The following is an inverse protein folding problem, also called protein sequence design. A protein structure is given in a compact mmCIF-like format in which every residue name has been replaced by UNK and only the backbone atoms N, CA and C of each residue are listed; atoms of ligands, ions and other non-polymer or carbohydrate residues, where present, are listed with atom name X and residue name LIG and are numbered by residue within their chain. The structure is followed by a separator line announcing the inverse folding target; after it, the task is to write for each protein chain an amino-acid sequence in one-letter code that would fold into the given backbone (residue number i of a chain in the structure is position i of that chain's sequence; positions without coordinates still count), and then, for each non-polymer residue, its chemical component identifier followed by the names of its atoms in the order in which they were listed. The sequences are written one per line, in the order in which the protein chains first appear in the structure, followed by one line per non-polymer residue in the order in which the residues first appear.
data_IF_495796759362
#
_entry.id   IF_495796759362
#
_cell.length_a   1.000
_cell.length_b   1.000
_cell.length_c   1.000
_cell.angle_alpha   90.00
_cell.angle_beta   90.00
_cell.angle_gamma   90.00
#
_symmetry.space_group_name_H-M   'P 1'
#
loop_
_entity.id
_entity.type
_entity.pdbx_description
1 polymer ?
#
# COMPACT_ATOMS: atom_id res chain seq x y z
N UNK A 1 11.91 2.31 -9.18
CA UNK A 1 11.50 1.17 -10.16
C UNK A 1 11.72 0.09 -10.05
N UNK A 2 13.04 -0.59 -9.92
CA UNK A 2 13.18 -1.77 -9.30
C UNK A 2 12.88 -2.20 -8.35
N UNK A 3 13.00 -1.42 -7.09
CA UNK A 3 12.30 -1.71 -5.28
C UNK A 3 11.27 -1.66 -5.69
N UNK A 4 10.06 -1.05 -6.37
CA UNK A 4 8.60 -1.84 -5.98
C UNK A 4 8.79 -2.88 -6.72
N UNK A 5 9.22 -3.35 -7.66
CA UNK A 5 9.29 -4.77 -7.85
C UNK A 5 9.91 -5.67 -7.22
N UNK A 6 10.90 -5.25 -6.73
CA UNK A 6 11.29 -6.63 -5.42
C UNK A 6 10.56 -6.81 -3.99
N UNK A 7 10.37 -5.36 -3.91
CA UNK A 7 9.11 -5.82 -2.62
C UNK A 7 8.17 -6.31 -3.10
N UNK A 8 7.08 -6.15 -4.61
CA UNK A 8 5.97 -7.20 -4.89
C UNK A 8 6.07 -8.52 -5.31
N UNK A 9 7.40 -8.84 -5.91
CA UNK A 9 7.93 -10.14 -5.49
C UNK A 9 8.26 -10.52 -4.44
N UNK A 10 8.57 -10.13 -3.30
CA UNK A 10 8.92 -10.82 -2.05
C UNK A 10 7.64 -10.79 -1.60
N UNK A 11 6.67 -10.31 -1.07
CA UNK A 11 4.64 -10.29 -1.02
C UNK A 11 4.56 -11.18 -1.67
N UNK A 12 4.78 -11.46 -2.81
CA UNK A 12 3.70 -12.38 -3.39
C UNK A 12 4.36 -13.63 -3.71
N UNK A 13 5.82 -13.54 -2.98
CA UNK A 13 6.41 -15.11 -2.68
C UNK A 13 5.52 -15.53 -0.78
N UNK A 14 5.37 -14.65 -0.59
CA UNK A 14 4.93 -15.07 0.70
C UNK A 14 3.30 -14.80 1.33
N UNK A 15 2.39 -14.40 0.22
CA UNK A 15 0.74 -14.39 -0.36
C UNK A 15 0.71 -15.03 -0.94
N UNK A 16 1.25 -15.72 -1.58
CA UNK A 16 0.87 -16.51 -2.90
C UNK A 16 -0.33 -17.46 -3.25
N UNK A 17 -1.91 -16.43 -2.82
CA UNK A 17 -3.00 -16.88 -3.91
C UNK A 17 -3.05 -16.87 -4.85
N UNK A 18 -3.28 -17.25 -5.87
CA UNK A 18 -3.26 -16.46 -7.36
C UNK A 18 -3.88 -15.32 -7.70
N UNK A 19 -4.06 -14.59 -6.50
CA UNK A 19 -5.25 -13.24 -6.61
C UNK A 19 -4.22 -11.92 -5.85
N UNK A 20 -3.38 -11.50 -6.43
CA UNK A 20 -2.67 -10.73 -5.38
C UNK A 20 -3.25 -9.59 -5.19
N UNK A 21 -4.93 -9.81 -5.11
CA UNK A 21 -5.75 -8.48 -3.91
C UNK A 21 -6.52 -9.32 -3.17
N UNK A 22 -6.46 -10.34 -3.25
CA UNK A 22 -7.20 -11.44 -2.07
C UNK A 22 -7.29 -10.97 -0.62
N UNK A 23 -6.07 -10.19 -0.35
CA UNK A 23 -6.13 -9.33 1.30
C UNK A 23 -7.26 -8.40 1.14
N UNK A 24 -7.02 -7.89 0.00
CA UNK A 24 -7.84 -6.38 0.27
C UNK A 24 -9.48 -6.72 0.30
N UNK A 25 -9.67 -7.84 -0.28
CA UNK A 25 -11.15 -8.57 -1.21
C UNK A 25 -11.56 -9.06 0.57
N UNK A 26 -10.51 -10.21 1.17
CA UNK A 26 -11.01 -10.78 2.51
C UNK A 26 -11.39 -9.54 3.53
N UNK A 27 -10.29 -8.40 3.82
CA UNK A 27 -10.31 -7.61 4.62
C UNK A 27 -11.55 -6.92 4.59
N UNK A 28 -12.25 -6.68 3.11
CA UNK A 28 -13.53 -6.14 3.19
C UNK A 28 -14.61 -6.45 3.20
N UNK A 29 -14.37 -8.08 3.20
CA UNK A 29 -15.66 -8.96 3.27
C UNK A 29 -15.93 -9.16 4.83
N UNK A 30 -14.59 -8.78 5.69
CA UNK A 30 -14.27 -9.47 7.33
C UNK A 30 -15.15 -7.69 7.67
N UNK A 31 -14.77 -6.66 7.12
CA UNK A 31 -15.42 -5.25 7.85
C UNK A 31 -16.51 -4.85 7.03
N UNK A 32 -17.29 -5.77 6.28
CA UNK A 32 -18.89 -5.17 5.39
C UNK A 32 -18.09 -3.90 4.66
N UNK A 33 -17.17 -3.69 4.02
CA UNK A 33 -16.52 -2.33 3.20
C UNK A 33 -16.25 -3.16 1.81
N UNK A 34 -15.95 -2.48 1.00
CA UNK A 34 -15.47 -2.42 -0.66
C UNK A 34 -14.18 -2.28 -0.50
N UNK A 35 -13.32 -3.34 -1.64
CA UNK A 35 -12.18 -3.85 -1.56
C UNK A 35 -11.29 -2.42 -1.49
N UNK A 36 -11.37 -1.05 -2.09
CA UNK A 36 -10.69 0.10 -2.31
C UNK A 36 -10.54 0.34 -1.11
N UNK A 37 -11.98 0.63 -0.03
CA UNK A 37 -12.00 1.05 1.22
C UNK A 37 -10.80 0.58 2.37
N UNK A 38 -10.79 -1.00 1.99
CA UNK A 38 -10.21 -1.56 3.25
C UNK A 38 -8.64 -1.49 2.45
N UNK A 39 -8.25 -1.45 1.36
CA UNK A 39 -7.01 -1.09 0.88
C UNK A 39 -6.43 0.28 1.82
N UNK A 40 -7.38 1.59 1.60
CA UNK A 40 -7.29 2.82 1.94
C UNK A 40 -7.30 2.56 3.19
N UNK A 41 -7.62 1.64 4.23
CA UNK A 41 -7.55 1.59 5.54
C UNK A 41 -5.65 1.23 5.91
N UNK A 42 -5.38 0.24 4.97
CA UNK A 42 -4.01 -0.33 5.38
C UNK A 42 -3.16 0.75 4.39
N UNK A 43 -3.40 1.18 3.25
CA UNK A 43 -2.13 2.51 3.47
C UNK A 43 -2.02 3.59 4.57
N UNK A 44 -3.28 3.99 5.03
CA UNK A 44 -3.47 5.19 6.08
C UNK A 44 -2.13 4.82 6.80
N UNK A 45 -2.09 3.89 7.67
CA UNK A 45 -1.16 3.62 8.31
C UNK A 45 0.54 3.50 7.88
N UNK A 46 0.61 3.49 6.46
CA UNK A 46 1.88 4.10 5.75
C UNK A 46 2.02 5.45 5.45
N UNK A 47 0.67 6.09 5.10
CA UNK A 47 0.72 7.25 5.04
C UNK A 47 1.27 8.34 6.47
N UNK A 48 0.61 7.87 7.56
CA UNK A 48 1.01 8.34 8.51
C UNK A 48 1.83 8.29 9.16
N UNK A 49 2.93 7.21 9.18
CA UNK A 49 4.56 7.59 8.87
C UNK A 49 5.48 8.29 7.86
N UNK A 50 4.54 8.56 7.00
CA UNK A 50 5.38 9.60 5.87
C UNK A 50 4.89 11.05 6.55
N UNK A 51 3.76 11.36 7.38
CA UNK A 51 3.60 12.49 7.95
C UNK A 51 4.28 12.25 9.23
N UNK A 52 4.23 11.61 9.56
CA UNK A 52 5.55 11.69 10.92
C UNK A 52 6.95 12.47 10.58
N UNK A 53 7.07 11.21 9.34
CA UNK A 53 8.65 11.71 9.25
C UNK A 53 8.50 13.38 8.97
N UNK A 54 7.84 14.16 8.25
CA UNK A 54 7.41 15.52 7.93
C UNK A 54 7.19 16.30 9.14
N UNK A 55 6.54 15.80 10.42
CA UNK A 55 6.53 16.07 11.28
C UNK A 55 7.62 16.26 12.34
N UNK A 56 8.42 15.23 12.31
CA UNK A 56 10.22 15.03 12.68
C UNK A 56 10.82 16.05 12.49
N UNK A 57 11.08 16.67 11.27
CA UNK A 57 11.56 17.24 10.67
C UNK A 57 11.19 18.53 10.98
N UNK A 58 9.96 18.84 11.08
CA UNK A 58 9.38 20.21 11.01
C UNK A 58 9.76 21.04 12.53
N UNK A 59 9.61 19.71 13.34
CA UNK A 59 8.87 20.25 14.96
C UNK A 59 10.81 19.95 15.73
N UNK A 60 11.30 18.92 14.98
CA UNK A 60 12.86 18.50 15.91
C UNK A 60 13.91 18.72 14.56
N UNK A 61 13.51 19.04 13.50
CA UNK A 61 14.98 19.12 12.80
C UNK A 61 15.69 17.48 12.22
N UNK A 62 14.89 16.52 12.67
CA UNK A 62 15.28 15.33 12.63
C UNK A 62 14.92 14.76 11.19
N UNK A 63 16.38 14.36 10.43
CA UNK A 63 16.09 13.85 9.06
C UNK A 63 16.00 11.96 9.38
N UNK A 64 15.14 11.46 8.78
CA UNK A 64 15.19 10.35 8.42
C UNK A 64 16.44 9.51 8.00
N UNK A 65 16.72 8.22 8.46
CA UNK A 65 17.37 7.50 7.26
C UNK A 65 16.93 7.60 5.64
N UNK A 66 18.33 7.00 4.82
CA UNK A 66 17.83 6.79 3.30
C UNK A 66 17.04 5.39 3.35
N UNK A 67 17.07 4.62 3.56
CA UNK A 67 16.76 3.69 4.00
C UNK A 67 14.89 3.59 4.48
N UNK A 68 14.42 3.94 5.65
CA UNK A 68 13.57 4.41 6.02
C UNK A 68 12.87 5.05 4.56
N UNK A 69 13.22 6.37 4.49
CA UNK A 69 12.05 6.97 3.25
C UNK A 69 12.13 6.30 2.28
N UNK A 70 13.04 5.66 1.78
CA UNK A 70 12.92 4.51 0.42
C UNK A 70 11.84 3.76 0.76
N UNK A 71 11.38 3.23 1.97
CA UNK A 71 10.61 2.48 2.20
C UNK A 71 9.31 3.25 2.33
N UNK A 72 9.15 3.65 2.63
CA UNK A 72 7.68 4.50 3.04
C UNK A 72 7.10 4.94 1.63
N UNK A 73 8.44 5.69 0.99
CA UNK A 73 8.09 6.21 -0.52
C UNK A 73 7.63 5.28 -1.11
N UNK A 74 8.55 3.70 -1.11
CA UNK A 74 7.61 2.60 -1.89
C UNK A 74 7.25 2.11 -1.24
N UNK A 75 6.29 1.82 -0.49
CA UNK A 75 4.91 1.44 0.21
C UNK A 75 3.83 2.43 -0.67
N UNK A 76 3.92 3.75 -0.26
CA UNK A 76 3.32 4.63 -0.95
C UNK A 76 3.16 4.85 -2.07
N UNK A 77 3.74 4.09 -3.20
CA UNK A 77 3.52 3.93 -4.99
C UNK A 77 2.78 2.66 -4.79
N UNK A 78 3.05 1.88 -3.97
CA UNK A 78 2.94 0.02 -4.00
C UNK A 78 1.38 0.63 -3.92
N UNK A 79 1.02 0.83 -2.79
CA UNK A 79 -0.09 1.35 -2.00
C UNK A 79 -1.26 1.75 -3.44
N UNK A 80 -0.82 3.05 -4.20
CA UNK A 80 -1.49 3.57 -5.55
C UNK A 80 -1.66 2.71 -6.62
N UNK A 81 -0.54 1.84 -6.57
CA UNK A 81 -0.79 0.80 -7.73
C UNK A 81 -1.68 -0.43 -7.55
N UNK A 82 -1.72 -0.76 -6.36
CA UNK A 82 -2.42 -2.36 -5.74
C UNK A 82 -4.09 -1.14 -5.75
N UNK A 83 -4.47 -0.07 -5.50
CA UNK A 83 -5.57 0.76 -5.66
C UNK A 83 -6.03 0.90 -7.36
N UNK A 84 -4.85 1.48 -8.17
CA UNK A 84 -5.36 1.07 -9.69
C UNK A 84 -6.16 -0.31 -10.24
N UNK A 85 -5.20 -0.84 -9.36
CA UNK A 85 -5.36 -2.77 -10.15
C UNK A 85 -7.07 -2.82 -9.55
N UNK A 86 -7.25 -2.62 -8.19
CA UNK A 86 -8.85 -2.74 -7.80
C UNK A 86 -9.40 -2.28 -8.44
N UNK A 87 -9.66 -0.79 -9.02
CA UNK A 87 -10.52 -0.04 -9.63
C UNK A 87 -10.53 -0.47 -11.17
N UNK A 88 -9.42 -0.99 -11.78
CA UNK A 88 -9.37 -1.48 -13.41
C UNK A 88 -10.18 -2.69 -13.12
N UNK A 89 -9.68 -3.72 -11.99
CA UNK A 89 -10.36 -5.18 -12.15
C UNK A 89 -12.38 -4.58 -12.19
N UNK A 90 -12.64 -3.72 -11.04
CA UNK A 90 -14.25 -3.30 -10.77
C UNK A 90 -14.61 -2.81 -12.00
N UNK A 91 -13.96 -2.25 -13.21
CA UNK A 91 -14.71 -1.37 -14.30
C UNK A 91 -14.88 -2.88 -15.48
N UNK A 92 -13.78 -3.63 -15.38
CA UNK A 92 -13.82 -4.96 -16.34
C UNK A 92 -14.85 -5.97 -16.03
N UNK A 93 -15.15 -5.80 -14.35
CA UNK A 93 -16.24 -6.49 -14.17
C UNK A 93 -17.60 -6.16 -14.43
N UNK A 94 -17.76 -4.59 -15.19
CA UNK A 94 -18.74 -4.09 -15.01
C UNK A 94 -19.56 -4.76 -16.64
N UNK A 95 -20.56 -5.13 -16.32
CA UNK A 95 -20.78 -5.41 -18.26
C UNK A 95 -21.09 -3.96 -19.06
#
# INVERSE_FOLDING_TARGET
MQICNSTLQIKAKEYGTTDRLHNFKMAAAIQGVEPETALLGMWAKHLVSVIDIIHDIEQHGKLPTKELLSEKITDSINYLLLLEALIEERREARP
#
